data_IF_707606217909
#
_entry.id   IF_707606217909
#
_cell.length_a   1.000
_cell.length_b   1.000
_cell.length_c   1.000
_cell.angle_alpha   90.00
_cell.angle_beta   90.00
_cell.angle_gamma   90.00
#
_symmetry.space_group_name_H-M   'P 1'
#
loop_
_entity.id
_entity.type
_entity.pdbx_description
1 polymer ?
#
# COMPACT_ATOMS: atom_id res chain seq x y z
N UNK A 1 -39.19 -13.84 11.82
CA UNK A 1 -38.23 -14.78 11.78
C UNK A 1 -37.24 -14.21 12.44
N UNK A 2 -36.91 -14.59 13.57
CA UNK A 2 -35.60 -14.03 14.25
C UNK A 2 -34.00 -14.75 14.16
N UNK A 3 -33.22 -14.30 13.14
CA UNK A 3 -32.31 -14.59 12.76
C UNK A 3 -31.19 -14.76 14.00
N UNK A 4 -30.87 -15.50 14.99
CA UNK A 4 -29.68 -15.83 16.14
C UNK A 4 -28.49 -15.92 14.84
N UNK A 5 -27.97 -14.27 14.70
CA UNK A 5 -26.70 -13.93 14.35
C UNK A 5 -25.80 -13.72 15.60
N UNK A 6 -24.66 -15.05 15.34
CA UNK A 6 -23.69 -15.30 15.93
C UNK A 6 -23.05 -13.66 16.28
N UNK A 7 -22.83 -13.13 17.25
CA UNK A 7 -22.00 -11.73 17.66
C UNK A 7 -20.51 -11.99 17.90
N UNK A 8 -19.94 -11.40 17.52
CA UNK A 8 -18.26 -11.82 18.05
C UNK A 8 -17.98 -10.42 18.60
N UNK A 9 -17.40 -10.43 19.79
CA UNK A 9 -17.09 -8.99 20.06
C UNK A 9 -15.20 -9.32 20.48
N UNK A 10 -14.81 -8.12 19.92
CA UNK A 10 -13.37 -7.94 19.54
C UNK A 10 -12.82 -6.79 19.99
N UNK A 11 -11.65 -6.34 20.15
CA UNK A 11 -10.91 -5.14 20.46
C UNK A 11 -10.51 -4.54 19.51
N UNK A 12 -10.40 -5.10 18.05
CA UNK A 12 -9.52 -4.16 17.14
C UNK A 12 -10.52 -4.87 15.92
N UNK A 13 -11.42 -4.64 15.10
CA UNK A 13 -12.15 -4.82 14.44
C UNK A 13 -11.22 -4.62 12.96
N UNK A 14 -10.24 -3.63 12.69
CA UNK A 14 -10.15 -3.59 11.72
C UNK A 14 -8.85 -5.04 11.46
N UNK A 15 -8.63 -5.17 12.37
CA UNK A 15 -7.13 -6.38 12.37
C UNK A 15 -7.95 -8.05 12.51
N UNK A 16 -9.01 -7.95 12.88
CA UNK A 16 -9.91 -9.07 12.38
C UNK A 16 -10.27 -9.34 11.19
N UNK A 17 -11.18 -8.05 10.64
CA UNK A 17 -11.64 -7.71 9.58
C UNK A 17 -9.94 -7.95 8.19
N UNK A 18 -9.17 -7.50 8.71
CA UNK A 18 -8.02 -8.02 7.54
C UNK A 18 -7.45 -9.58 7.45
N UNK A 19 -8.08 -10.01 9.23
CA UNK A 19 -7.73 -11.63 8.76
C UNK A 19 -8.34 -12.79 8.29
N UNK A 20 -9.81 -11.72 8.13
CA UNK A 20 -10.86 -12.20 7.01
C UNK A 20 -10.75 -12.48 5.67
N UNK A 21 -10.46 -11.13 5.85
CA UNK A 21 -9.62 -10.86 4.14
C UNK A 21 -8.68 -11.73 3.84
N UNK A 22 -7.46 -12.05 4.60
CA UNK A 22 -6.64 -12.72 4.36
C UNK A 22 -7.09 -13.99 3.47
N UNK A 23 -7.41 -14.58 4.62
CA UNK A 23 -8.46 -16.31 4.30
C UNK A 23 -9.56 -16.37 2.90
N UNK A 24 -10.13 -15.27 3.22
CA UNK A 24 -11.70 -15.49 2.16
C UNK A 24 -11.00 -15.18 0.37
N UNK A 25 -10.31 -14.13 0.85
CA UNK A 25 -9.48 -13.65 -0.73
C UNK A 25 -7.61 -14.61 -0.81
N UNK A 26 -8.34 -16.02 -1.63
CA UNK A 26 -6.95 -16.57 -1.49
C UNK A 26 -5.77 -16.32 -2.76
N UNK A 27 -6.35 -15.83 -3.59
CA UNK A 27 -5.89 -15.49 -4.93
C UNK A 27 -4.72 -14.11 -5.06
N UNK A 28 -3.55 -13.81 -4.66
CA UNK A 28 -3.24 -12.35 -4.77
C UNK A 28 -2.15 -12.21 -5.76
N UNK A 29 -2.06 -11.46 -6.22
CA UNK A 29 -0.37 -11.31 -7.13
C UNK A 29 0.89 -11.75 -6.47
N UNK A 30 1.78 -11.92 -6.92
CA UNK A 30 3.06 -12.18 -6.19
C UNK A 30 3.83 -11.16 -5.49
N UNK A 31 3.96 -10.07 -6.78
CA UNK A 31 4.69 -8.52 -6.40
C UNK A 31 3.61 -7.77 -5.99
N UNK A 32 3.30 -7.45 -4.81
CA UNK A 32 2.97 -5.85 -4.13
C UNK A 32 3.70 -4.95 -3.82
N UNK A 33 3.65 -3.63 -4.53
CA UNK A 33 4.92 -2.89 -4.17
C UNK A 33 3.83 -1.50 -3.74
N UNK A 34 4.19 -0.85 -2.13
CA UNK A 34 3.52 -0.09 -2.13
C UNK A 34 4.06 1.56 -2.34
N UNK A 35 3.34 2.39 -2.88
CA UNK A 35 4.28 3.94 -2.71
C UNK A 35 3.82 5.16 -2.09
N UNK A 36 4.39 5.22 -1.15
CA UNK A 36 3.54 6.67 -0.11
C UNK A 36 4.39 7.98 -0.27
N UNK A 37 4.45 8.83 -0.03
CA UNK A 37 5.11 10.30 -0.05
C UNK A 37 3.65 11.65 -0.17
N UNK A 38 4.38 12.67 -0.21
CA UNK A 38 3.28 13.72 0.01
C UNK A 38 2.57 13.81 -1.43
N UNK A 39 3.42 14.01 -2.38
CA UNK A 39 3.75 14.14 -3.49
C UNK A 39 4.42 12.83 -4.82
N UNK A 40 3.49 12.93 -6.02
CA UNK A 40 4.73 11.77 -6.69
C UNK A 40 3.97 10.43 -6.60
N UNK A 41 3.20 9.86 -6.19
CA UNK A 41 2.70 8.24 -5.53
C UNK A 41 2.37 8.16 -7.24
N UNK A 42 1.13 9.01 -7.61
CA UNK A 42 0.87 8.61 -9.07
C UNK A 42 1.48 8.62 -9.73
N UNK A 43 2.33 9.48 -9.95
CA UNK A 43 3.89 9.74 -11.04
C UNK A 43 4.38 8.10 -11.10
N UNK A 44 4.97 7.94 -9.81
CA UNK A 44 5.49 6.35 -9.71
C UNK A 44 5.12 5.29 -10.14
N UNK A 45 3.72 5.60 -9.75
CA UNK A 45 2.73 4.61 -9.94
C UNK A 45 2.50 4.29 -11.40
N UNK A 46 2.31 5.43 -11.80
CA UNK A 46 2.14 4.84 -13.61
C UNK A 46 3.14 5.15 -14.27
N UNK A 47 4.61 5.41 -14.10
CA UNK A 47 6.03 4.86 -14.49
C UNK A 47 5.85 3.63 -14.57
N UNK A 48 6.03 2.81 -13.18
CA UNK A 48 6.13 1.63 -12.69
C UNK A 48 5.15 0.59 -13.82
N UNK A 49 3.86 1.34 -14.05
CA UNK A 49 3.05 0.53 -15.33
C UNK A 49 3.61 0.78 -16.62
N UNK A 50 3.71 1.68 -16.89
CA UNK A 50 4.16 1.82 -17.91
C UNK A 50 5.97 0.93 -18.39
N UNK A 51 6.72 0.83 -17.80
CA UNK A 51 7.66 0.38 -17.64
C UNK A 51 7.74 -1.48 -18.01
N UNK A 52 6.54 -1.65 -17.09
CA UNK A 52 6.59 -3.34 -17.05
C UNK A 52 5.47 -3.48 -18.86
N UNK A 53 4.73 -2.68 -18.83
CA UNK A 53 4.13 -2.71 -19.93
C UNK A 53 4.79 -2.87 -21.38
N UNK A 54 5.88 -1.81 -21.55
CA UNK A 54 6.73 -1.67 -22.43
C UNK A 54 7.92 -3.00 -23.18
N UNK A 55 7.64 -3.62 -21.61
CA UNK A 55 8.70 -5.17 -21.66
C UNK A 55 7.54 -6.32 -21.79
N UNK A 56 6.22 -5.92 -21.93
CA UNK A 56 5.58 -7.00 -22.27
C UNK A 56 5.23 -7.83 -20.61
N UNK A 57 5.12 -6.99 -19.66
CA UNK A 57 5.13 -7.85 -18.08
C UNK A 57 3.68 -7.50 -17.87
N UNK A 58 3.07 -8.06 -17.41
CA UNK A 58 1.68 -7.77 -16.92
C UNK A 58 1.64 -7.62 -15.63
N UNK A 59 1.00 -6.30 -16.00
CA UNK A 59 0.69 -5.21 -14.48
C UNK A 59 -0.24 -4.24 -13.85
N UNK A 60 -0.38 -4.11 -12.68
CA UNK A 60 -1.74 -3.54 -12.46
C UNK A 60 -1.51 -2.40 -11.91
N UNK A 61 -2.19 -1.23 -11.70
CA UNK A 61 -2.09 -0.26 -10.54
C UNK A 61 -3.49 -0.05 -9.56
N UNK A 62 -3.03 0.43 -8.58
CA UNK A 62 -4.60 0.34 -7.61
C UNK A 62 -4.48 1.60 -7.21
N UNK A 63 -4.94 2.98 -7.38
CA UNK A 63 -4.51 4.33 -6.58
C UNK A 63 -5.46 5.57 -6.98
N UNK A 64 -5.32 6.83 -7.30
CA UNK A 64 -5.85 7.92 -7.23
C UNK A 64 -6.77 7.82 -8.76
N UNK A 65 -5.71 7.17 -9.10
CA UNK A 65 -6.97 7.09 -11.07
C UNK A 65 -7.52 5.71 -10.87
N UNK A 66 -7.84 5.21 -10.00
CA UNK A 66 -8.35 3.89 -9.73
C UNK A 66 -7.69 2.57 -10.12
N UNK A 67 -7.97 1.34 -10.58
CA UNK A 67 -8.08 0.26 -11.03
C UNK A 67 -7.43 0.27 -12.06
N UNK A 68 -5.94 0.25 -12.59
CA UNK A 68 -5.50 0.16 -14.16
C UNK A 68 -5.11 -1.19 -14.36
N UNK A 69 -6.07 -1.82 -15.31
CA UNK A 69 -5.12 -3.24 -15.98
C UNK A 69 -5.47 -3.35 -17.26
N UNK A 70 -4.47 -3.96 -17.95
CA UNK A 70 -4.75 -4.09 -19.88
C UNK A 70 -5.50 -3.12 -20.21
N UNK A 71 -4.72 -1.91 -20.22
CA UNK A 71 -4.92 -0.64 -20.62
C UNK A 71 -6.41 0.29 -19.89
N UNK A 72 -7.50 -0.46 -19.08
CA UNK A 72 -8.42 -0.51 -18.77
C UNK A 72 -8.55 0.38 -17.46
N UNK A 73 -9.32 1.27 -16.90
CA UNK A 73 -9.11 1.87 -15.83
C UNK A 73 -10.43 2.06 -15.41
N UNK A 74 -11.02 1.10 -14.12
CA UNK A 74 -12.13 1.64 -13.16
C UNK A 74 -12.00 2.19 -12.20
N UNK A 75 -12.73 3.46 -12.27
CA UNK A 75 -12.57 4.48 -10.85
C UNK A 75 -12.94 3.69 -9.66
N UNK A 76 -12.04 4.42 -8.68
CA UNK A 76 -12.49 3.96 -7.45
C UNK A 76 -12.50 5.62 -6.70
N UNK A 77 -13.57 5.74 -5.55
CA UNK A 77 -13.99 6.68 -4.66
C UNK A 77 -12.75 6.96 -4.03
N UNK A 78 -11.29 6.37 -3.34
CA UNK A 78 -10.52 6.10 -2.74
C UNK A 78 -9.25 6.20 -3.45
N UNK A 79 -8.25 7.06 -3.03
CA UNK A 79 -6.64 6.54 -3.47
C UNK A 79 -6.38 4.83 -3.07
N UNK A 80 -6.81 4.97 -1.26
CA UNK A 80 -6.32 3.62 -0.79
C UNK A 80 -7.96 2.98 -0.67
N UNK A 81 -8.52 1.90 -1.59
CA UNK A 81 -10.00 1.50 -0.96
C UNK A 81 -9.90 0.95 0.13
N UNK A 82 -10.83 0.99 0.93
CA UNK A 82 -10.71 -0.19 1.98
C UNK A 82 -10.37 -1.13 2.09
N UNK A 83 -10.21 -2.42 3.49
CA UNK A 83 -9.60 -3.23 3.52
C UNK A 83 -10.33 -4.71 2.50
N UNK A 84 -11.48 -4.68 2.58
CA UNK A 84 -12.58 -5.45 1.46
C UNK A 84 -12.26 -5.32 -0.26
N UNK A 85 -12.65 -4.23 -0.74
CA UNK A 85 -12.27 -3.56 -1.98
C UNK A 85 -10.62 -4.12 -2.41
N UNK A 86 -9.76 -3.66 -1.56
CA UNK A 86 -8.40 -3.72 -2.15
C UNK A 86 -8.07 -5.13 -1.98
N UNK A 87 -8.85 -5.91 -0.99
CA UNK A 87 -8.28 -7.67 -1.56
C UNK A 87 -9.12 -8.08 -3.04
N UNK A 88 -10.49 -7.73 -2.81
CA UNK A 88 -11.38 -7.84 -3.58
C UNK A 88 -10.71 -7.72 -5.52
N UNK A 89 -10.37 -6.52 -5.62
CA UNK A 89 -9.40 -6.13 -6.50
C UNK A 89 -8.14 -6.66 -6.68
N UNK A 90 -7.38 -6.84 -5.74
CA UNK A 90 -5.88 -8.03 -5.87
C UNK A 90 -6.34 -9.22 -6.24
N UNK A 91 -7.56 -9.85 -5.85
CA UNK A 91 -8.32 -11.32 -6.51
C UNK A 91 -8.54 -11.22 -7.34
N UNK A 92 -9.22 -10.23 -8.20
CA UNK A 92 -9.26 -10.09 -9.54
C UNK A 92 -8.60 -9.39 -10.50
N UNK A 93 -7.42 -8.67 -10.15
CA UNK A 93 -6.12 -8.81 -10.79
C UNK A 93 -5.25 -9.76 -11.16
N UNK A 94 -5.61 -10.48 -10.01
CA UNK A 94 -4.55 -12.45 -9.74
C UNK A 94 -5.04 -13.27 -11.07
N UNK A 95 -6.86 -12.99 -10.69
CA UNK A 95 -7.72 -14.23 -12.27
C UNK A 95 -7.01 -13.19 -13.72
N UNK A 96 -6.82 -12.00 -13.60
CA UNK A 96 -6.44 -11.85 -15.03
C UNK A 96 -4.59 -12.30 -15.46
N UNK A 97 -4.07 -13.08 -14.35
CA UNK A 97 -2.63 -13.84 -14.29
C UNK A 97 -1.83 -12.11 -13.99
N UNK A 98 -2.35 -11.61 -13.56
CA UNK A 98 -0.72 -10.44 -13.40
C UNK A 98 -0.73 -10.43 -11.80
N UNK A 99 0.52 -10.48 -12.02
CA UNK A 99 1.70 -10.95 -11.03
C UNK A 99 2.25 -9.66 -10.13
N UNK A 100 2.30 -8.25 -10.99
CA UNK A 100 2.70 -7.52 -10.58
C UNK A 100 2.08 -6.02 -10.59
N UNK A 101 1.75 -5.53 -9.31
CA UNK A 101 1.14 -4.29 -8.72
C UNK A 101 1.72 -3.23 -8.29
N UNK A 102 1.42 -2.03 -8.47
CA UNK A 102 1.99 -1.03 -7.09
C UNK A 102 0.51 -0.63 -6.76
N UNK A 103 0.34 -0.13 -5.52
CA UNK A 103 -0.64 0.64 -4.74
C UNK A 103 -0.44 2.01 -4.16
N UNK A 104 -1.02 2.78 -4.36
CA UNK A 104 -0.68 4.00 -3.94
C UNK A 104 -0.82 3.62 -2.14
N UNK A 105 -0.25 4.04 -1.63
CA UNK A 105 -0.48 4.25 0.22
C UNK A 105 -0.85 5.69 0.58
N UNK A 106 -2.26 5.72 0.52
CA UNK A 106 -1.99 7.10 1.11
C UNK A 106 -1.89 7.27 2.53
N UNK A 107 -1.34 8.24 3.58
CA UNK A 107 -1.96 8.46 4.90
C UNK A 107 -2.45 8.21 5.41
N UNK A 108 -3.46 8.43 4.77
CA UNK A 108 -5.52 8.04 5.37
C UNK A 108 -5.44 6.80 5.35
N UNK A 109 -5.17 6.35 4.57
CA UNK A 109 -5.08 4.43 4.16
C UNK A 109 -4.29 3.89 5.16
N UNK A 110 -3.31 3.87 5.29
CA UNK A 110 -2.21 3.41 6.31
C UNK A 110 -2.12 3.70 7.49
N UNK A 111 -3.13 4.94 7.97
CA UNK A 111 -3.50 5.37 9.28
C UNK A 111 -4.59 4.23 10.03
N UNK A 112 -5.50 4.21 8.78
CA UNK A 112 -6.80 3.29 8.56
C UNK A 112 -6.32 1.97 8.99
N UNK A 113 -5.23 1.43 8.48
CA UNK A 113 -5.43 -0.18 8.59
C UNK A 113 -5.95 -0.89 6.85
N UNK A 114 -5.91 0.21 6.03
CA UNK A 114 -6.80 -0.43 4.48
C UNK A 114 -6.09 -1.06 3.60
N UNK A 115 -4.67 -1.20 4.47
CA UNK A 115 -3.64 -2.00 3.48
C UNK A 115 -3.13 -3.24 4.07
N UNK A 116 -3.68 -3.47 5.86
CA UNK A 116 -3.28 -4.80 6.24
C UNK A 116 -3.64 -5.86 5.91
N UNK A 117 -2.55 -6.72 6.55
CA UNK A 117 -2.76 -8.22 5.62
C UNK A 117 -2.12 -8.20 4.39
N UNK A 118 -1.84 -7.14 3.79
CA UNK A 118 -1.05 -7.31 2.43
C UNK A 118 0.31 -8.11 2.61
N UNK A 119 0.90 -8.38 1.61
CA UNK A 119 2.07 -9.12 1.81
C UNK A 119 2.87 -7.83 0.69
N UNK A 120 3.75 -6.96 0.87
CA UNK A 120 4.82 -6.03 -0.04
C UNK A 120 5.99 -6.48 -0.17
N UNK A 121 6.45 -6.64 -1.23
CA UNK A 121 7.62 -6.84 -1.50
C UNK A 121 8.98 -5.66 -1.54
N UNK A 122 8.04 -4.72 -1.77
CA UNK A 122 8.64 -3.26 -1.63
C UNK A 122 7.98 -2.63 -1.17
N UNK A 123 8.32 -1.16 -0.31
CA UNK A 123 7.31 0.30 -0.13
C UNK A 123 8.52 1.02 -0.44
N UNK A 124 8.08 2.18 -1.44
CA UNK A 124 8.60 3.77 -1.86
C UNK A 124 8.34 4.76 -1.07
N UNK A 125 8.97 5.97 -1.10
CA UNK A 125 9.12 6.95 -0.25
C UNK A 125 9.10 7.95 -0.85
N UNK A 126 8.47 8.63 -1.41
CA UNK A 126 9.01 9.85 -2.50
C UNK A 126 9.33 10.75 -2.16
N UNK A 127 8.26 11.77 -0.67
CA UNK A 127 8.68 12.96 -0.50
C UNK A 127 7.69 13.29 0.73
N UNK A 128 8.42 14.32 1.58
CA UNK A 128 7.42 14.91 2.44
C UNK A 128 7.40 16.35 2.55
N UNK A 129 6.41 16.77 2.43
CA UNK A 129 5.80 18.47 2.57
C UNK A 129 4.43 18.23 3.59
N UNK A 130 4.31 19.56 4.14
CA UNK A 130 2.82 20.08 4.86
C UNK A 130 1.69 19.92 3.56
N UNK A 131 0.76 18.53 4.57
CA UNK A 131 -0.32 18.88 3.73
C UNK A 131 -1.46 17.51 4.64
N UNK A 132 -2.63 17.40 4.35
CA UNK A 132 -3.37 16.94 5.42
C UNK A 132 -3.42 17.34 6.96
N UNK A 133 -2.69 18.19 7.48
CA UNK A 133 -3.29 18.92 8.73
C UNK A 133 -4.03 18.95 8.94
N UNK A 134 -5.72 19.10 9.04
CA UNK A 134 -6.55 18.88 9.18
C UNK A 134 -7.31 17.38 9.74
N UNK A 135 -6.56 16.33 9.12
CA UNK A 135 -6.60 14.99 9.55
C UNK A 135 -5.89 14.45 10.49
N UNK A 136 -4.55 15.23 10.56
CA UNK A 136 -3.31 14.33 10.80
C UNK A 136 -2.74 15.14 12.32
N UNK A 137 -3.29 16.52 12.68
CA UNK A 137 -3.29 17.41 13.39
C UNK A 137 -1.48 18.14 13.36
N UNK A 138 -0.72 17.42 13.28
CA UNK A 138 0.84 17.79 13.14
C UNK A 138 1.59 16.96 12.32
N UNK A 139 2.42 17.48 11.73
CA UNK A 139 3.76 17.09 10.72
C UNK A 139 3.83 15.40 11.32
N UNK A 140 4.48 15.70 12.92
CA UNK A 140 5.06 14.46 13.55
C UNK A 140 3.54 13.22 12.92
N UNK A 141 2.47 13.40 13.54
CA UNK A 141 1.66 12.43 13.15
C UNK A 141 1.56 12.13 11.70
N UNK A 142 1.69 13.28 10.80
CA UNK A 142 1.30 12.69 9.09
C UNK A 142 3.10 11.87 8.87
N UNK A 143 3.73 12.37 9.35
CA UNK A 143 4.99 11.75 9.19
C UNK A 143 4.91 10.01 9.52
N UNK A 144 4.50 9.92 10.84
CA UNK A 144 4.10 8.72 11.30
C UNK A 144 2.94 7.55 10.73
N UNK A 145 2.30 8.28 10.00
CA UNK A 145 1.06 7.68 9.55
C UNK A 145 1.69 6.87 7.66
N UNK A 146 3.12 7.91 7.15
CA UNK A 146 3.28 7.49 6.08
C UNK A 146 4.30 5.92 6.89
N UNK A 147 5.11 6.28 7.36
CA UNK A 147 5.91 5.46 8.53
C UNK A 147 5.31 3.66 8.85
N UNK A 148 3.96 3.65 8.98
CA UNK A 148 3.36 2.57 9.27
C UNK A 148 3.91 1.51 7.73
N UNK A 149 4.05 1.87 6.54
CA UNK A 149 4.00 1.04 5.82
C UNK A 149 5.76 0.07 5.90
N UNK A 150 6.55 1.15 6.48
CA UNK A 150 7.83 0.21 6.43
C UNK A 150 8.26 -0.07 7.59
N UNK A 151 7.10 0.73 8.70
CA UNK A 151 7.61 -0.16 10.68
C UNK A 151 6.75 -1.59 10.27
N UNK A 152 5.66 -1.21 10.30
CA UNK A 152 4.43 -2.46 10.34
C UNK A 152 4.12 -3.47 9.14
N UNK A 153 3.97 -2.85 7.66
CA UNK A 153 3.35 -3.63 7.01
C UNK A 153 4.68 -4.26 5.57
N UNK A 154 5.88 -4.07 6.05
CA UNK A 154 7.03 -4.41 5.44
C UNK A 154 7.46 -5.73 6.10
N UNK A 155 7.61 -7.12 5.58
CA UNK A 155 8.39 -7.89 6.43
C UNK A 155 9.37 -7.58 5.89
N UNK A 156 10.63 -8.59 7.23
CA UNK A 156 11.90 -8.48 7.19
C UNK A 156 12.29 -9.16 5.54
N UNK A 157 13.43 -8.93 5.58
CA UNK A 157 14.29 -9.04 3.97
C UNK A 157 13.52 -8.40 2.41
N UNK A 158 12.25 -7.15 3.39
CA UNK A 158 11.91 -6.91 2.09
C UNK A 158 12.55 -5.40 1.67
N UNK A 159 12.39 -4.26 0.67
CA UNK A 159 13.09 -3.57 0.42
C UNK A 159 12.19 -1.73 0.38
N UNK A 160 12.94 -1.20 1.02
CA UNK A 160 12.51 -0.18 1.11
C UNK A 160 13.36 0.83 -0.39
N UNK A 161 13.01 1.72 -1.47
CA UNK A 161 13.26 2.14 -2.33
C UNK A 161 12.64 4.19 -1.95
N UNK A 162 13.98 4.67 -2.08
CA UNK A 162 13.78 6.01 -1.77
C UNK A 162 15.18 7.34 -2.03
N UNK A 163 14.87 8.22 -1.93
CA UNK A 163 16.25 9.18 -1.68
C UNK A 163 16.67 9.75 -0.84
N UNK A 164 18.02 9.15 -0.95
CA UNK A 164 18.90 9.55 0.44
C UNK A 164 19.02 10.64 1.02
N UNK A 165 18.53 12.06 -0.45
CA UNK A 165 19.17 13.40 0.21
C UNK A 165 17.67 13.60 1.25
N UNK A 166 16.38 12.99 1.20
CA UNK A 166 15.24 13.51 1.84
C UNK A 166 15.58 13.48 3.73
N UNK A 167 15.06 14.73 3.87
CA UNK A 167 15.53 14.45 5.65
C UNK A 167 14.92 13.43 6.31
N UNK A 168 13.77 12.70 5.64
CA UNK A 168 13.33 11.29 6.27
C UNK A 168 13.74 10.02 6.50
N UNK A 169 15.25 10.53 5.42
CA UNK A 169 15.76 9.31 5.67
C UNK A 169 16.46 8.50 6.75
N UNK A 170 16.84 9.29 7.42
CA UNK A 170 17.48 8.69 8.78
C UNK A 170 16.44 8.48 9.93
N UNK A 171 14.91 8.64 9.43
CA UNK A 171 13.71 7.57 9.90
C UNK A 171 13.78 6.11 9.09
N UNK A 172 13.71 5.83 7.68
CA UNK A 172 13.82 5.25 7.18
C UNK A 172 14.70 4.07 7.53
N UNK A 173 16.57 4.76 7.63
CA UNK A 173 17.37 4.07 7.74
C UNK A 173 17.38 3.47 9.60
N UNK A 174 16.76 4.16 10.34
CA UNK A 174 16.43 3.74 11.89
C UNK A 174 15.28 2.38 11.59
N UNK A 175 14.54 2.43 10.57
CA UNK A 175 13.25 1.74 10.29
C UNK A 175 14.18 0.04 9.89
N UNK A 176 14.66 0.60 8.74
CA UNK A 176 14.94 -0.92 7.79
C UNK A 176 16.29 -1.15 8.98
N UNK A 177 17.28 -0.93 10.36
CA UNK A 177 17.64 -1.85 10.76
C UNK A 177 17.03 -2.22 11.80
N UNK A 178 16.07 -1.80 12.54
CA UNK A 178 14.81 -2.57 13.52
C UNK A 178 14.50 -3.86 12.97
N UNK A 179 14.02 -3.65 11.41
CA UNK A 179 13.08 -4.33 10.96
C UNK A 179 13.59 -5.69 10.14
N UNK A 180 15.24 -5.29 9.73
CA UNK A 180 16.12 -6.26 9.14
C UNK A 180 15.81 -5.92 7.33
N UNK A 181 15.24 -4.53 7.16
CA UNK A 181 14.77 -4.29 5.64
C UNK A 181 16.12 -3.62 4.95
N UNK A 182 16.23 -3.89 3.61
CA UNK A 182 17.26 -3.87 2.62
C UNK A 182 16.46 -2.31 2.06
N UNK A 183 17.78 -1.62 2.09
CA UNK A 183 17.40 -0.28 1.15
C UNK A 183 18.17 0.37 0.16
N UNK A 184 17.05 0.66 -1.00
CA UNK A 184 18.13 0.91 -2.16
C UNK A 184 17.82 2.78 -2.42
N UNK A 185 18.77 3.16 -2.99
CA UNK A 185 18.37 4.63 -3.18
C UNK A 185 18.97 5.51 -4.57
N UNK A 186 17.84 5.87 -4.17
CA UNK A 186 19.02 6.77 -6.16
C UNK A 186 19.74 7.37 -5.56
N UNK A 187 20.64 7.26 -6.24
CA UNK A 187 22.19 8.19 -5.98
C UNK A 187 22.26 9.70 -6.78
#
# INVERSE_FOLDING_TARGET
KNFSIPIIKVKNIRDILSKICIKFFKYKPKNIIAVTGTNGKSSVADFFYQILLLNKIPVATIGTLGVKKNNKIKKLNLTSPDIISIHQELEDIKKHKIDNVIIEASSHGLKQGRLNGLNFKAGIFTNFSQDHLDYHKSMKNYLEAKLILFSKLLSKNRYIVTDNKIKEFANLKKISIKKKLKIITSN
#
